data_IF_511782014731
#
_entry.id   IF_511782014731
#
_cell.length_a   1.000
_cell.length_b   1.000
_cell.length_c   1.000
_cell.angle_alpha   90.00
_cell.angle_beta   90.00
_cell.angle_gamma   90.00
#
_symmetry.space_group_name_H-M   'P 1'
#
loop_
_entity.id
_entity.type
_entity.pdbx_description
1 polymer ?
#
# COMPACT_ATOMS: atom_id res chain seq x y z
N UNK A 1 4.29 -10.50 -29.50
CA UNK A 1 3.69 -9.55 -28.75
C UNK A 1 2.85 -8.68 -29.82
N UNK A 2 1.59 -8.30 -28.78
CA UNK A 2 0.69 -7.14 -29.23
C UNK A 2 1.03 -6.03 -28.62
N UNK A 3 1.26 -4.72 -29.28
CA UNK A 3 1.82 -3.56 -28.95
C UNK A 3 1.12 -3.15 -27.85
N UNK A 4 -0.53 -3.53 -28.18
CA UNK A 4 -1.47 -2.85 -27.54
C UNK A 4 -2.53 -4.15 -27.13
N UNK A 5 -3.18 -3.75 -25.86
CA UNK A 5 -4.38 -4.31 -24.73
C UNK A 5 -5.58 -3.97 -25.45
N UNK A 6 -6.56 -4.21 -25.52
CA UNK A 6 -7.79 -4.38 -25.62
C UNK A 6 -8.91 -4.72 -24.09
N UNK A 7 -9.93 -4.37 -24.09
CA UNK A 7 -10.75 -4.29 -23.07
C UNK A 7 -11.17 -5.78 -22.42
N UNK A 8 -10.34 -6.83 -23.57
CA UNK A 8 -10.92 -8.32 -23.22
C UNK A 8 -9.82 -9.23 -23.05
N UNK A 9 -8.83 -8.24 -23.26
CA UNK A 9 -7.18 -8.59 -23.01
C UNK A 9 -6.80 -9.34 -21.69
N UNK A 10 -6.13 -10.10 -21.77
CA UNK A 10 -5.82 -11.10 -19.71
C UNK A 10 -6.54 -12.20 -19.91
N UNK A 11 -6.25 -13.30 -19.43
CA UNK A 11 -7.05 -14.89 -19.31
C UNK A 11 -7.00 -14.93 -17.75
N UNK A 12 -8.10 -15.30 -17.38
CA UNK A 12 -8.32 -15.91 -15.87
C UNK A 12 -6.83 -16.99 -15.38
N UNK A 13 -6.97 -17.75 -16.41
CA UNK A 13 -5.91 -18.63 -16.47
C UNK A 13 -4.83 -18.60 -16.07
N UNK A 14 -4.41 -17.40 -16.68
CA UNK A 14 -2.64 -16.41 -16.45
C UNK A 14 -2.78 -16.26 -14.99
N UNK A 15 -3.68 -15.41 -14.54
CA UNK A 15 -3.68 -15.09 -12.94
C UNK A 15 -3.76 -16.41 -12.11
N UNK A 16 -4.70 -17.54 -12.73
CA UNK A 16 -4.46 -18.57 -11.65
C UNK A 16 -3.31 -19.20 -11.68
N UNK A 17 -2.63 -19.28 -13.18
CA UNK A 17 -0.87 -19.75 -12.94
C UNK A 17 -0.34 -19.16 -12.26
N UNK A 18 -0.06 -17.71 -12.25
CA UNK A 18 0.91 -16.41 -11.70
C UNK A 18 0.67 -16.93 -10.26
N UNK A 19 -0.92 -16.95 -9.89
CA UNK A 19 -1.04 -16.71 -8.29
C UNK A 19 -0.90 -18.50 -7.21
N UNK A 20 -0.43 -19.52 -8.29
CA UNK A 20 0.31 -20.75 -7.84
C UNK A 20 1.69 -20.74 -7.39
N UNK A 21 2.18 -19.44 -7.43
CA UNK A 21 3.95 -19.41 -7.67
C UNK A 21 3.72 -19.33 -6.19
N UNK A 22 5.19 -20.00 -5.15
CA UNK A 22 5.41 -19.98 -4.08
C UNK A 22 6.93 -19.10 -4.06
N UNK A 23 6.68 -18.13 -3.02
CA UNK A 23 7.84 -17.62 -2.45
C UNK A 23 8.94 -18.95 -1.53
N UNK A 24 9.99 -18.71 -2.16
CA UNK A 24 11.17 -19.68 -1.58
C UNK A 24 11.92 -18.75 -0.69
N UNK A 25 12.21 -18.85 0.77
CA UNK A 25 13.02 -18.28 1.46
C UNK A 25 14.80 -18.04 1.14
N UNK A 26 14.72 -18.96 0.38
CA UNK A 26 16.23 -18.98 0.01
C UNK A 26 16.43 -17.68 -1.07
N UNK A 27 15.51 -16.87 -1.97
CA UNK A 27 15.48 -16.23 -2.63
C UNK A 27 15.63 -14.88 -1.98
N UNK A 28 15.14 -15.03 -0.41
CA UNK A 28 15.34 -13.65 -0.21
C UNK A 28 15.90 -13.81 1.44
N UNK A 29 17.23 -14.46 1.45
CA UNK A 29 17.79 -14.61 2.71
C UNK A 29 17.95 -13.64 3.69
N UNK A 30 17.67 -12.44 3.51
CA UNK A 30 17.40 -11.23 4.76
C UNK A 30 16.17 -10.88 5.17
N UNK A 31 15.25 -11.96 4.30
CA UNK A 31 13.81 -12.05 5.35
C UNK A 31 14.05 -13.15 6.34
N UNK A 32 13.49 -12.74 7.39
CA UNK A 32 13.17 -13.61 8.54
C UNK A 32 12.54 -14.66 8.62
N UNK A 33 11.60 -14.74 8.00
CA UNK A 33 10.53 -15.72 7.57
C UNK A 33 9.54 -15.55 6.22
N UNK A 34 8.74 -16.58 5.78
CA UNK A 34 7.89 -16.43 4.76
C UNK A 34 6.85 -16.62 5.31
N UNK A 35 5.88 -15.33 5.26
CA UNK A 35 4.19 -15.87 5.70
C UNK A 35 3.42 -15.67 4.48
N UNK A 36 2.68 -16.86 4.15
CA UNK A 36 1.73 -16.22 2.99
C UNK A 36 1.97 -15.77 1.87
N UNK A 37 3.49 -16.52 1.23
CA UNK A 37 3.92 -16.09 0.09
C UNK A 37 4.79 -14.49 0.33
N UNK A 38 4.76 -14.17 1.59
CA UNK A 38 5.14 -12.75 1.80
C UNK A 38 6.48 -12.74 2.46
N UNK A 39 7.54 -11.88 2.04
CA UNK A 39 8.72 -12.11 2.67
C UNK A 39 8.53 -11.38 4.08
N UNK A 40 9.22 -11.43 5.26
CA UNK A 40 9.04 -10.60 6.16
C UNK A 40 10.53 -10.40 6.98
N UNK A 41 10.61 -8.73 7.21
CA UNK A 41 11.97 -8.19 7.51
C UNK A 41 11.66 -7.59 9.06
N UNK A 42 12.74 -7.65 9.77
CA UNK A 42 12.82 -6.78 11.20
C UNK A 42 13.23 -5.61 10.84
N UNK A 43 12.44 -4.96 10.97
CA UNK A 43 12.81 -3.32 11.42
C UNK A 43 14.10 -2.67 12.47
N UNK A 44 13.67 -3.65 13.26
CA UNK A 44 14.82 -2.92 14.54
C UNK A 44 16.26 -3.23 14.07
N UNK A 45 17.00 -4.25 13.01
CA UNK A 45 18.10 -4.27 12.67
C UNK A 45 18.72 -3.64 11.07
N UNK A 46 18.04 -2.79 10.88
CA UNK A 46 18.20 -1.84 10.00
C UNK A 46 19.45 -1.00 9.42
N UNK A 47 19.75 -0.71 11.02
CA UNK A 47 20.96 0.72 10.91
C UNK A 47 22.17 -0.13 10.85
N UNK A 48 22.22 -1.72 10.81
CA UNK A 48 23.26 -2.28 10.91
C UNK A 48 23.60 -3.20 9.86
N UNK A 49 22.62 -3.11 9.10
CA UNK A 49 22.60 -4.05 7.70
C UNK A 49 23.20 -3.09 6.54
N UNK A 50 23.76 -4.32 5.77
CA UNK A 50 24.39 -3.96 4.16
C UNK A 50 23.20 -3.19 3.50
N UNK A 51 22.43 -1.79 3.89
CA UNK A 51 21.25 -1.65 3.04
C UNK A 51 21.05 -1.31 1.70
N UNK A 52 22.46 -1.62 0.93
CA UNK A 52 22.37 -1.83 -0.82
C UNK A 52 21.56 -3.19 -1.00
N UNK A 53 22.62 -4.15 -0.19
CA UNK A 53 22.05 -5.33 -0.51
C UNK A 53 20.60 -5.67 0.03
N UNK A 54 20.36 -5.14 0.95
CA UNK A 54 18.82 -5.31 1.33
C UNK A 54 18.13 -4.14 0.26
N UNK A 55 18.33 -2.84 -0.22
CA UNK A 55 17.33 -2.74 -0.98
C UNK A 55 17.25 -3.38 -2.49
N UNK A 56 18.42 -3.93 -3.01
CA UNK A 56 18.38 -4.93 -3.55
C UNK A 56 17.30 -6.04 -3.82
N UNK A 57 17.51 -6.68 -2.99
CA UNK A 57 16.47 -8.14 -2.21
C UNK A 57 15.00 -7.51 -2.22
N UNK A 58 14.94 -6.21 -1.91
CA UNK A 58 13.44 -5.62 -1.73
C UNK A 58 13.00 -5.20 -3.09
N UNK A 59 13.88 -4.66 -3.77
CA UNK A 59 13.43 -4.30 -5.03
C UNK A 59 13.22 -5.74 -6.00
N UNK A 60 13.81 -6.74 -5.74
CA UNK A 60 13.62 -8.02 -6.45
C UNK A 60 12.21 -8.19 -5.93
N UNK A 61 11.50 -8.53 -4.75
CA UNK A 61 10.93 -8.57 -4.12
C UNK A 61 9.31 -8.31 -4.62
N UNK A 62 9.47 -6.78 -4.89
CA UNK A 62 8.66 -6.06 -5.77
C UNK A 62 8.28 -6.42 -7.14
N UNK A 63 9.24 -6.34 -7.81
CA UNK A 63 9.36 -6.65 -9.11
C UNK A 63 9.29 -7.98 -9.50
N UNK A 64 9.92 -8.80 -9.10
CA UNK A 64 10.14 -10.49 -9.65
C UNK A 64 9.27 -11.20 -8.54
N UNK A 65 9.18 -10.82 -7.72
CA UNK A 65 8.58 -11.81 -6.57
C UNK A 65 7.12 -11.93 -6.59
N UNK A 66 6.26 -12.09 -4.78
CA UNK A 66 5.51 -11.77 -4.70
C UNK A 66 4.70 -10.41 -4.52
N UNK A 67 5.29 -9.38 -4.74
CA UNK A 67 4.85 -7.76 -4.52
C UNK A 67 4.92 -7.39 -4.01
N UNK A 68 5.35 -7.87 -2.59
CA UNK A 68 4.46 -7.42 -1.11
C UNK A 68 5.96 -7.59 -0.30
N UNK A 69 6.18 -6.74 0.71
CA UNK A 69 7.39 -6.66 1.88
C UNK A 69 6.62 -6.76 3.32
N UNK A 70 6.60 -7.21 3.79
CA UNK A 70 6.50 -6.47 5.53
C UNK A 70 7.74 -6.93 6.21
N UNK A 71 7.47 -5.48 6.99
CA UNK A 71 8.64 -5.12 8.06
C UNK A 71 8.11 -4.83 9.71
N UNK A 72 8.12 -5.89 10.40
CA UNK A 72 7.99 -6.17 11.17
C UNK A 72 8.94 -5.03 12.35
N UNK A 73 8.08 -4.24 12.82
CA UNK A 73 8.94 -3.34 14.06
C UNK A 73 9.13 -2.41 12.96
N UNK A 74 8.75 -1.66 11.86
CA UNK A 74 8.92 -0.85 11.40
C UNK A 74 9.77 0.44 12.05
N UNK A 75 8.59 0.68 13.06
CA UNK A 75 9.38 1.58 14.53
C UNK A 75 9.71 0.50 15.59
N UNK A 76 10.61 0.25 15.57
CA UNK A 76 10.80 -0.15 16.65
C UNK A 76 10.63 0.68 18.19
N UNK A 77 10.65 1.82 18.32
CA UNK A 77 9.99 2.70 19.10
C UNK A 77 8.79 3.55 18.71
N UNK A 78 7.56 2.87 19.12
CA UNK A 78 6.30 3.69 18.59
C UNK A 78 6.09 4.76 19.24
N UNK A 79 6.69 5.47 20.16
CA UNK A 79 6.30 7.11 20.87
C UNK A 79 6.37 8.37 19.10
N UNK A 80 6.92 7.66 18.46
CA UNK A 80 6.84 8.64 17.04
C UNK A 80 5.11 8.07 16.61
N UNK A 81 4.35 7.11 16.41
CA UNK A 81 3.39 6.34 16.28
C UNK A 81 1.85 7.26 16.97
N UNK A 82 2.57 7.31 18.17
CA UNK A 82 1.86 7.73 19.21
C UNK A 82 1.09 9.46 19.19
N UNK A 83 2.58 9.71 18.78
CA UNK A 83 2.53 11.36 18.73
C UNK A 83 1.69 11.66 17.30
N UNK A 84 1.97 10.90 16.46
CA UNK A 84 1.18 11.60 15.12
C UNK A 84 -0.38 10.66 15.04
N UNK A 85 -0.14 9.53 15.94
CA UNK A 85 -2.01 9.21 16.18
C UNK A 85 -2.69 10.15 16.69
N UNK A 86 -2.10 11.27 18.01
CA UNK A 86 -2.60 12.39 18.58
C UNK A 86 -3.33 13.15 17.95
N UNK A 87 -2.65 13.41 16.96
CA UNK A 87 -2.32 14.85 15.70
C UNK A 87 -3.49 14.45 14.72
N UNK A 88 -3.37 13.38 14.51
CA UNK A 88 -4.51 13.13 13.74
C UNK A 88 -6.10 12.99 14.44
N UNK A 89 -5.90 12.54 14.90
CA UNK A 89 -7.50 12.60 16.01
C UNK A 89 -7.73 13.60 15.96
N UNK A 90 -7.08 14.89 16.73
CA UNK A 90 -7.17 16.06 16.60
C UNK A 90 -7.95 16.61 15.24
N UNK A 91 -7.15 16.08 14.44
CA UNK A 91 -7.42 16.93 12.66
C UNK A 91 -8.76 15.99 12.61
N UNK A 92 -8.56 14.91 12.61
CA UNK A 92 -10.51 14.24 12.57
C UNK A 92 -11.53 14.91 12.79
N UNK A 93 -11.34 14.83 14.46
CA UNK A 93 -12.42 15.77 14.91
C UNK A 93 -12.81 17.32 14.22
N UNK A 94 -12.07 17.98 14.44
CA UNK A 94 -12.04 19.22 13.98
C UNK A 94 -12.78 19.44 12.09
N UNK A 95 -12.20 18.28 11.59
CA UNK A 95 -12.69 18.02 10.12
C UNK A 95 -14.41 17.78 10.25
N UNK A 96 -14.43 17.02 11.07
CA UNK A 96 -16.43 16.57 11.61
C UNK A 96 -16.61 17.98 12.04
N UNK A 97 -16.17 18.71 12.91
CA UNK A 97 -17.20 19.89 13.61
C UNK A 97 -17.05 20.74 12.32
N UNK A 98 -16.44 20.93 11.68
CA UNK A 98 -16.36 21.69 10.22
C UNK A 98 -16.97 21.13 9.23
N UNK A 99 -18.02 20.07 9.53
CA UNK A 99 -18.66 19.36 8.65
C UNK A 99 -17.99 18.75 7.22
N UNK A 100 -16.78 18.88 7.23
CA UNK A 100 -16.27 18.55 6.20
C UNK A 100 -16.26 16.97 6.33
N UNK A 101 -16.97 16.51 5.18
CA UNK A 101 -17.11 15.07 5.09
C UNK A 101 -16.16 14.43 4.61
N UNK A 102 -15.30 13.92 5.58
CA UNK A 102 -14.06 12.95 5.56
C UNK A 102 -14.43 11.50 5.03
N UNK A 103 -15.11 11.74 4.01
CA UNK A 103 -15.58 10.67 3.15
C UNK A 103 -14.62 9.75 2.35
N UNK A 104 -14.78 8.57 2.32
CA UNK A 104 -13.59 8.43 1.55
C UNK A 104 -14.67 7.97 -0.04
N UNK A 105 -14.34 8.47 -1.07
CA UNK A 105 -14.63 7.98 -2.33
C UNK A 105 -15.72 6.51 -2.50
N UNK A 106 -14.17 6.08 -1.61
CA UNK A 106 -15.03 4.35 -2.11
C UNK A 106 -15.50 3.42 -1.06
N UNK A 107 -15.85 4.41 0.29
CA UNK A 107 -16.64 3.86 1.56
C UNK A 107 -18.05 4.17 1.84
N UNK A 108 -18.74 3.85 2.27
CA UNK A 108 -20.26 4.55 2.83
C UNK A 108 -19.99 5.30 3.89
N UNK A 109 -20.72 6.55 4.00
CA UNK A 109 -20.40 7.76 5.26
C UNK A 109 -20.64 6.72 6.61
N UNK A 110 -19.60 7.01 7.44
CA UNK A 110 -19.61 6.63 8.73
C UNK A 110 -18.77 5.39 8.76
N UNK A 111 -18.53 4.87 7.46
CA UNK A 111 -17.46 3.39 7.84
C UNK A 111 -15.49 3.70 8.18
N UNK A 112 -15.40 4.68 7.17
CA UNK A 112 -14.21 5.06 7.81
C UNK A 112 -14.14 6.54 8.00
N UNK A 113 -13.22 7.40 8.53
CA UNK A 113 -12.69 8.44 8.46
C UNK A 113 -11.22 8.70 7.94
N UNK A 114 -10.96 9.53 6.96
CA UNK A 114 -9.79 9.87 6.25
C UNK A 114 -9.15 11.04 5.95
N UNK A 115 -8.07 11.65 6.49
CA UNK A 115 -7.38 12.48 6.70
C UNK A 115 -6.15 12.80 5.06
N UNK A 116 -6.60 13.07 3.64
CA UNK A 116 -6.31 13.83 3.18
C UNK A 116 -4.89 15.16 3.54
N UNK A 117 -3.85 15.12 2.41
CA UNK A 117 -2.64 15.79 2.47
C UNK A 117 -2.30 15.21 4.11
N UNK A 118 -2.27 14.20 4.63
CA UNK A 118 -1.42 14.50 5.50
C UNK A 118 -0.14 14.82 6.08
N UNK A 119 0.62 14.77 5.13
CA UNK A 119 2.11 15.48 4.94
C UNK A 119 1.89 16.70 5.56
N UNK A 120 1.20 17.77 4.87
CA UNK A 120 1.30 18.97 4.87
C UNK A 120 0.18 19.56 6.43
N UNK A 121 -0.70 18.52 6.86
CA UNK A 121 -1.73 19.06 8.19
C UNK A 121 -0.87 18.00 9.04
N UNK A 122 0.19 17.28 9.26
CA UNK A 122 0.58 16.73 10.25
C UNK A 122 1.94 18.19 10.58
N UNK A 123 2.62 18.64 9.38
CA UNK A 123 3.91 19.61 9.84
C UNK A 123 3.08 20.37 10.55
N UNK A 124 2.22 21.01 9.65
CA UNK A 124 1.50 22.59 10.48
C UNK A 124 1.55 22.32 11.95
N UNK A 125 0.34 21.07 12.25
CA UNK A 125 -0.05 20.62 13.42
C UNK A 125 1.72 20.50 14.69
N UNK A 126 2.16 19.82 13.93
CA UNK A 126 3.71 19.46 15.24
C UNK A 126 4.81 18.73 14.05
N UNK A 127 5.26 20.10 14.05
CA UNK A 127 6.67 19.87 13.40
C UNK A 127 7.57 19.02 13.31
N UNK A 128 7.93 19.36 14.62
CA UNK A 128 8.44 17.93 15.59
C UNK A 128 8.25 16.56 15.24
N UNK A 129 6.93 16.03 15.35
CA UNK A 129 6.21 15.23 15.57
C UNK A 129 6.48 14.66 14.29
N UNK A 130 5.81 15.78 13.19
CA UNK A 130 6.20 15.19 11.55
C UNK A 130 7.69 14.43 11.07
N UNK A 131 8.62 15.64 11.34
CA UNK A 131 10.22 15.26 11.38
C UNK A 131 10.37 13.99 11.75
N UNK A 132 9.96 13.85 13.39
CA UNK A 132 10.79 12.19 14.27
C UNK A 132 9.52 11.10 13.30
N UNK A 133 8.53 11.33 12.93
CA UNK A 133 7.89 10.03 12.17
C UNK A 133 8.13 10.06 10.76
N UNK A 134 8.70 10.48 9.72
CA UNK A 134 8.91 10.80 8.38
C UNK A 134 10.34 10.71 8.29
N UNK A 135 11.46 10.85 9.31
CA UNK A 135 12.96 10.04 9.68
C UNK A 135 12.78 8.77 9.60
N UNK A 136 11.93 7.79 9.40
CA UNK A 136 12.17 6.47 9.59
C UNK A 136 13.16 5.91 8.84
N UNK A 137 13.61 5.25 8.83
CA UNK A 137 14.80 4.55 8.02
C UNK A 137 14.23 3.69 6.91
N UNK A 138 13.17 2.53 7.75
CA UNK A 138 12.55 1.65 7.08
C UNK A 138 11.99 2.11 5.73
N UNK A 139 10.72 3.25 5.79
CA UNK A 139 10.29 3.85 4.80
C UNK A 139 11.17 4.95 3.46
N UNK A 140 12.00 5.14 4.16
CA UNK A 140 13.17 5.47 2.92
C UNK A 140 14.10 4.65 2.50
N UNK A 141 14.45 3.90 3.42
CA UNK A 141 14.77 2.56 2.15
C UNK A 141 14.28 1.67 1.24
N UNK A 142 12.90 1.37 1.81
CA UNK A 142 11.82 0.69 0.56
C UNK A 142 11.59 1.72 -0.43
N UNK A 143 11.23 2.91 -0.16
CA UNK A 143 11.33 4.25 -1.21
C UNK A 143 12.05 3.88 -2.36
N UNK A 144 13.72 4.22 -2.08
CA UNK A 144 14.67 4.59 -2.40
C UNK A 144 14.76 2.91 -3.38
N UNK A 145 14.82 2.10 -2.54
CA UNK A 145 15.03 0.59 -3.73
C UNK A 145 14.02 0.86 -4.76
N UNK A 146 12.72 0.94 -4.43
CA UNK A 146 12.17 1.06 -5.62
C UNK A 146 11.43 1.84 -6.83
N UNK A 147 12.11 3.20 -6.38
CA UNK A 147 11.77 4.67 -6.75
C UNK A 147 12.95 5.45 -7.02
N UNK A 148 14.21 5.00 -6.66
CA UNK A 148 15.42 5.81 -6.61
C UNK A 148 15.49 6.71 -5.79
N UNK A 149 16.65 7.55 -5.61
CA UNK A 149 16.36 8.66 -5.00
C UNK A 149 15.43 10.15 -5.68
N UNK A 150 15.16 10.71 -4.78
CA UNK A 150 14.23 11.96 -4.78
C UNK A 150 12.80 11.60 -5.16
N UNK A 151 12.31 10.77 -4.93
CA UNK A 151 10.61 10.19 -4.85
C UNK A 151 10.08 11.40 -4.24
N UNK A 152 8.71 11.74 -3.86
CA UNK A 152 7.86 12.56 -3.50
C UNK A 152 7.04 11.25 -2.16
N UNK A 153 6.94 11.81 -0.92
CA UNK A 153 6.10 11.18 -0.49
C UNK A 153 4.51 11.93 -0.56
N UNK A 154 3.31 11.02 -0.49
CA UNK A 154 2.39 11.80 -0.21
C UNK A 154 1.48 10.32 0.79
N UNK A 155 0.67 10.90 1.77
CA UNK A 155 0.32 10.00 3.15
C UNK A 155 -1.20 10.41 3.35
N UNK A 156 -1.89 9.33 3.84
CA UNK A 156 -3.09 9.44 3.89
C UNK A 156 -3.53 8.89 4.88
N UNK A 157 -4.03 9.50 6.11
CA UNK A 157 -4.69 8.53 7.59
C UNK A 157 -5.91 8.08 7.27
N UNK A 158 -5.88 6.84 7.49
CA UNK A 158 -7.26 5.96 7.57
C UNK A 158 -7.38 5.34 8.49
N UNK A 159 -8.51 5.52 9.17
CA UNK A 159 -9.30 5.22 10.63
C UNK A 159 -10.33 4.06 10.02
N UNK A 160 -10.73 2.94 9.84
CA UNK A 160 -11.63 1.76 9.38
C UNK A 160 -12.58 1.83 11.06
N UNK A 161 -13.62 2.16 10.80
CA UNK A 161 -14.34 2.09 12.15
C UNK A 161 -14.81 0.42 11.98
N UNK A 162 -15.46 0.03 13.15
CA UNK A 162 -16.43 -0.92 13.53
C UNK A 162 -17.19 -1.32 12.32
N UNK A 163 -17.66 -2.29 12.20
CA UNK A 163 -18.24 -2.28 10.73
C UNK A 163 -18.23 -2.10 9.22
N UNK A 164 -16.63 -1.45 9.33
CA UNK A 164 -16.41 -0.68 7.89
C UNK A 164 -16.72 -2.31 6.72
N UNK A 165 -16.96 -1.61 5.62
CA UNK A 165 -17.02 -3.15 4.63
C UNK A 165 -15.77 -2.70 3.68
N UNK A 166 -15.54 -4.11 3.44
CA UNK A 166 -14.47 -4.11 1.89
C UNK A 166 -14.65 -3.18 0.94
N UNK A 167 -13.25 -2.93 0.95
CA UNK A 167 -13.48 -2.75 -0.97
C UNK A 167 -13.59 -4.01 -1.91
N UNK A 168 -13.85 -3.51 -2.90
CA UNK A 168 -13.66 -4.31 -4.22
C UNK A 168 -12.31 -4.24 -4.66
N UNK A 169 -11.53 -5.30 -4.94
CA UNK A 169 -10.22 -5.81 -5.17
C UNK A 169 -10.03 -5.04 -6.71
N UNK A 170 -9.39 -3.91 -6.42
CA UNK A 170 -8.53 -3.27 -7.09
C UNK A 170 -7.06 -3.22 -7.68
N UNK A 171 -6.10 -2.64 -8.70
CA UNK A 171 -4.96 -1.82 -9.06
C UNK A 171 -5.17 -0.60 -8.63
N UNK A 172 -4.28 0.41 -7.86
CA UNK A 172 -3.51 1.68 -8.31
C UNK A 172 -2.89 2.09 -8.88
N UNK A 173 -3.10 3.43 -8.81
CA UNK A 173 -2.12 4.57 -9.32
C UNK A 173 -2.46 4.37 -11.40
N UNK A 174 -2.46 5.71 -11.91
CA UNK A 174 -2.46 5.93 -12.94
C UNK A 174 -3.69 5.09 -13.67
N UNK A 175 -3.20 3.83 -14.17
CA UNK A 175 -4.08 2.94 -15.60
C UNK A 175 -5.32 2.46 -14.53
N UNK A 176 -4.67 2.23 -13.40
CA UNK A 176 -5.52 1.53 -12.22
C UNK A 176 -6.86 2.37 -11.66
N UNK A 177 -7.03 4.14 -11.75
CA UNK A 177 -7.85 5.00 -11.86
C UNK A 177 -8.76 5.46 -13.02
N UNK A 178 -8.44 4.48 -14.16
CA UNK A 178 -8.86 4.23 -15.55
C UNK A 178 -10.05 3.17 -15.80
N UNK A 179 -10.92 4.08 -16.68
CA UNK A 179 -11.87 2.83 -16.89
C UNK A 179 -11.11 2.02 -17.79
N UNK A 180 -11.45 0.50 -18.03
CA UNK A 180 -10.89 -0.03 -19.11
C UNK A 180 -10.91 0.16 -20.43
N UNK A 181 -11.78 1.30 -21.07
CA UNK A 181 -11.15 2.02 -21.95
C UNK A 181 -10.95 2.60 -22.39
N UNK A 182 -10.34 3.55 -21.45
CA UNK A 182 -9.29 4.68 -21.12
C UNK A 182 -8.25 3.82 -20.80
N UNK A 183 -7.67 3.04 -20.53
CA UNK A 183 -6.36 1.83 -19.98
C UNK A 183 -5.96 1.49 -21.29
N UNK A 184 -7.30 1.16 -21.93
CA UNK A 184 -6.52 -0.08 -23.48
C UNK A 184 -6.35 1.60 -25.03
N UNK A 185 -6.38 2.75 -24.36
CA UNK A 185 -5.94 3.84 -25.06
C UNK A 185 -3.97 3.47 -25.11
N UNK A 186 -3.65 2.97 -23.97
CA UNK A 186 -2.33 3.04 -23.77
C UNK A 186 -1.51 1.43 -24.32
N UNK A 187 -0.44 2.16 -24.79
CA UNK A 187 0.10 0.67 -25.45
C UNK A 187 0.92 -0.05 -24.37
N UNK A 188 0.96 -1.68 -24.86
CA UNK A 188 1.83 -2.97 -23.45
C UNK A 188 2.59 -1.89 -22.83
N UNK A 189 3.99 -1.47 -23.38
CA UNK A 189 4.65 -1.37 -22.51
C UNK A 189 4.53 0.28 -21.16
N UNK A 190 3.89 1.19 -21.31
CA UNK A 190 2.84 1.71 -20.64
C UNK A 190 2.11 1.44 -19.57
N UNK A 191 1.40 -0.24 -19.30
CA UNK A 191 0.80 -0.75 -18.51
C UNK A 191 1.92 -1.35 -17.72
N UNK A 192 2.88 -1.56 -18.29
CA UNK A 192 3.98 -2.58 -17.63
C UNK A 192 5.04 -1.06 -16.52
N UNK A 193 5.43 0.40 -16.94
CA UNK A 193 5.78 0.95 -16.71
C UNK A 193 5.15 2.04 -15.52
N UNK A 194 3.57 1.65 -15.45
CA UNK A 194 2.81 1.93 -14.54
C UNK A 194 3.21 1.80 -13.23
N UNK A 195 3.15 1.01 -12.82
CA UNK A 195 3.82 0.21 -11.09
C UNK A 195 5.02 0.83 -11.02
N UNK A 196 6.08 0.67 -12.15
CA UNK A 196 7.49 1.56 -11.70
C UNK A 196 7.53 2.75 -11.30
N UNK A 197 6.66 3.90 -11.34
CA UNK A 197 6.15 5.11 -11.11
C UNK A 197 5.88 5.44 -9.62
N UNK A 198 5.42 4.23 -8.83
CA UNK A 198 4.81 4.18 -7.87
C UNK A 198 5.02 3.69 -7.01
N UNK A 199 5.03 3.70 -5.05
CA UNK A 199 4.97 2.61 -4.55
C UNK A 199 4.30 2.83 -3.23
N UNK A 200 3.41 1.83 -3.21
CA UNK A 200 2.28 1.27 -1.80
C UNK A 200 2.98 1.07 -0.61
N UNK A 201 2.57 1.86 -0.03
CA UNK A 201 2.53 1.03 1.98
C UNK A 201 1.49 1.39 3.09
N UNK A 202 1.73 1.28 4.27
CA UNK A 202 0.94 1.29 4.81
C UNK A 202 2.01 1.57 6.16
N UNK A 203 1.73 1.88 7.12
CA UNK A 203 2.12 1.82 8.58
C UNK A 203 0.65 1.77 9.76
N UNK A 204 0.75 0.65 10.40
CA UNK A 204 0.20 -0.05 11.40
C UNK A 204 0.11 1.65 12.46
N UNK A 205 -1.00 2.01 13.19
CA UNK A 205 -0.76 2.71 13.67
C UNK A 205 -1.60 2.07 15.55
N UNK A 206 -1.93 0.90 15.29
CA UNK A 206 -2.61 -0.01 16.22
C UNK A 206 -2.60 -1.42 15.20
N UNK A 207 -2.65 -2.19 17.11
CA UNK A 207 -3.01 -3.73 16.31
C UNK A 207 -3.59 -3.65 14.98
N UNK A 208 -3.52 -4.82 14.20
CA UNK A 208 -4.57 -4.93 13.43
C UNK A 208 -4.67 -6.66 13.04
N UNK A 209 -5.64 -7.55 14.27
CA UNK A 209 -6.03 -8.50 13.86
C UNK A 209 -6.83 -9.18 12.74
N UNK A 210 -6.94 -10.32 12.35
CA UNK A 210 -7.30 -10.15 10.74
C UNK A 210 -9.05 -9.75 11.17
N UNK A 211 -9.55 -9.78 12.33
CA UNK A 211 -11.17 -9.20 12.81
C UNK A 211 -11.20 -7.86 12.18
N UNK A 212 -9.90 -7.03 11.98
CA UNK A 212 -9.68 -6.06 12.31
C UNK A 212 -9.93 -5.24 10.19
N UNK A 213 -9.62 -6.42 9.59
CA UNK A 213 -9.80 -6.75 8.45
C UNK A 213 -8.87 -5.78 7.76
N UNK A 214 -7.27 -5.97 7.71
CA UNK A 214 -6.10 -5.90 7.54
C UNK A 214 -6.54 -5.78 5.80
N UNK A 215 -5.65 -4.98 5.14
CA UNK A 215 -5.46 -5.40 3.79
C UNK A 215 -5.76 -6.65 3.13
N UNK A 216 -6.45 -6.92 2.02
CA UNK A 216 -6.48 -8.59 1.49
C UNK A 216 -5.26 -7.88 -0.03
N UNK A 217 -4.69 -9.11 0.10
CA UNK A 217 -3.63 -8.98 -1.43
C UNK A 217 -3.57 -10.25 -2.42
N UNK A 218 -3.05 -9.99 -3.01
CA UNK A 218 -3.18 -11.17 -3.99
C UNK A 218 -1.77 -11.22 -4.58
N UNK A 219 -0.77 -12.35 -3.77
CA UNK A 219 0.58 -12.42 -4.19
C UNK A 219 0.77 -13.10 -6.04
N UNK A 220 1.59 -12.05 -6.51
CA UNK A 220 2.47 -12.42 -7.82
C UNK A 220 1.06 -11.62 -8.83
N UNK A 221 0.09 -11.00 -8.20
CA UNK A 221 -0.91 -10.66 -9.18
C UNK A 221 -0.22 -9.32 -10.51
N UNK A 222 0.66 -9.01 -10.00
CA UNK A 222 1.31 -7.56 -10.38
C UNK A 222 1.40 -8.23 -11.76
N UNK A 223 2.39 -9.31 -11.85
CA UNK A 223 2.94 -10.30 -12.83
C UNK A 223 1.62 -10.18 -14.13
N UNK A 224 0.74 -10.22 -13.60
CA UNK A 224 -0.57 -9.68 -14.93
C UNK A 224 0.00 -8.60 -15.94
N UNK A 225 0.80 -9.02 -17.12
CA UNK A 225 0.58 -7.81 -17.98
C UNK A 225 -0.44 -6.81 -18.14
N UNK A 226 -1.86 -7.48 -18.86
CA UNK A 226 -2.82 -6.58 -19.17
C UNK A 226 -3.89 -6.74 -17.78
N UNK A 227 -3.42 -6.82 -16.17
CA UNK A 227 -4.15 -6.77 -15.30
C UNK A 227 -4.89 -5.46 -15.05
N UNK A 228 -4.60 -3.80 -15.43
CA UNK A 228 -5.44 -3.10 -15.14
C UNK A 228 -6.50 -3.29 -16.20
N UNK A 229 -6.75 -3.74 -17.51
CA UNK A 229 -7.82 -4.34 -18.05
C UNK A 229 -8.65 -5.45 -17.46
N UNK A 230 -8.23 -6.20 -16.93
CA UNK A 230 -8.55 -7.29 -16.69
C UNK A 230 -9.17 -7.52 -15.24
N UNK A 231 -8.65 -7.02 -14.12
CA UNK A 231 -9.12 -6.80 -12.44
C UNK A 231 -10.70 -6.02 -12.17
N UNK A 232 -11.19 -5.61 -13.26
CA UNK A 232 -12.63 -4.72 -12.72
C UNK A 232 -13.63 -6.09 -12.96
N UNK A 233 -13.20 -6.99 -13.89
CA UNK A 233 -14.04 -8.01 -14.69
C UNK A 233 -14.49 -9.41 -13.34
N UNK A 234 -15.55 -9.38 -13.61
CA UNK A 234 -16.26 -11.13 -12.31
C UNK A 234 -15.86 -11.35 -12.02
N UNK A 235 -15.09 -12.46 -13.20
CA UNK A 235 -14.65 -13.52 -12.71
C UNK A 235 -13.25 -13.33 -11.91
N UNK A 236 -12.55 -11.98 -12.28
CA UNK A 236 -11.43 -11.64 -11.45
C UNK A 236 -11.55 -11.17 -10.25
N UNK A 237 -12.47 -10.43 -9.72
CA UNK A 237 -12.73 -9.95 -8.34
C UNK A 237 -13.37 -11.32 -7.80
N UNK A 238 -13.96 -12.47 -8.63
CA UNK A 238 -14.61 -13.70 -7.84
C UNK A 238 -13.54 -14.97 -7.64
N UNK A 239 -12.52 -14.69 -8.22
CA UNK A 239 -11.01 -15.21 -7.96
C UNK A 239 -10.74 -14.74 -6.62
N UNK A 240 -10.46 -12.98 -6.80
CA UNK A 240 -9.19 -12.88 -6.06
C UNK A 240 -10.35 -12.56 -4.13
N UNK A 241 -11.48 -12.62 -4.71
CA UNK A 241 -12.26 -13.10 -3.32
C UNK A 241 -11.96 -14.49 -2.09
N UNK A 242 -11.79 -15.82 -3.68
CA UNK A 242 -11.63 -16.55 -2.62
C UNK A 242 -10.02 -17.14 -2.48
N UNK A 243 -9.44 -16.05 -3.24
CA UNK A 243 -7.78 -16.56 -2.93
C UNK A 243 -7.03 -15.60 -2.64
N UNK A 244 -7.44 -14.33 -1.74
CA UNK A 244 -6.57 -13.71 -1.31
C UNK A 244 -6.06 -13.93 0.33
N UNK A 245 -5.42 -13.40 0.66
CA UNK A 245 -4.33 -13.62 2.16
C UNK A 245 -4.58 -12.04 2.64
N UNK A 246 -4.11 -12.18 3.68
CA UNK A 246 -4.24 -10.91 5.16
C UNK A 246 -2.85 -11.64 5.83
N UNK A 247 -1.74 -10.18 6.35
CA UNK A 247 -1.44 -10.11 7.27
C UNK A 247 -1.76 -9.30 8.23
N UNK A 248 -1.58 -10.19 9.81
CA UNK A 248 -2.08 -9.66 10.91
C UNK A 248 -0.80 -8.42 11.16
N UNK A 249 -0.93 -7.22 11.70
CA UNK A 249 0.34 -6.32 11.78
C UNK A 249 -0.02 -5.61 12.99
N UNK A 250 1.07 -5.48 14.07
CA UNK A 250 0.96 -5.02 15.28
C UNK A 250 1.44 -3.41 14.48
N UNK A 251 0.86 -2.85 16.14
CA UNK A 251 1.33 -1.19 15.83
C UNK A 251 3.10 -1.13 15.91
N UNK A 252 3.44 -0.16 14.86
CA UNK A 252 4.60 -0.13 14.18
C UNK A 252 5.60 -1.15 12.79
N UNK A 253 3.84 -1.90 13.00
CA UNK A 253 4.73 -2.70 11.32
C UNK A 253 4.59 -1.91 10.24
N UNK A 254 4.95 -1.81 9.14
CA UNK A 254 4.60 -1.47 8.13
C UNK A 254 4.74 -2.58 6.92
N UNK A 255 3.80 -2.10 5.66
CA UNK A 255 3.43 -3.14 4.53
C UNK A 255 3.91 -2.29 3.65
N UNK A 256 4.62 -2.97 2.27
CA UNK A 256 5.03 -1.73 1.12
C UNK A 256 4.47 -3.22 0.11
N UNK A 257 4.53 -2.21 -1.33
CA UNK A 257 3.80 -3.58 -2.26
C UNK A 257 3.66 -2.49 -3.69
N UNK A 258 3.80 -3.68 -4.60
CA UNK A 258 3.92 -3.26 -6.20
C UNK A 258 2.51 -2.47 -6.12
N UNK A 259 2.24 -1.37 -6.99
CA UNK A 259 0.87 -0.98 -7.02
C UNK A 259 -0.11 -1.18 -8.07
N UNK A 260 0.46 -2.40 -9.02
CA UNK A 260 -0.05 -3.07 -9.66
C UNK A 260 -0.42 -4.69 -9.02
N UNK A 261 0.15 -4.89 -7.94
CA UNK A 261 -0.89 -6.21 -6.95
C UNK A 261 -2.02 -5.73 -6.87
N UNK A 262 -3.06 -6.90 -7.50
CA UNK A 262 -4.30 -6.78 -7.02
C UNK A 262 -4.82 -6.74 -5.45
N UNK A 263 -5.32 -6.19 -4.65
CA UNK A 263 -5.56 -5.99 -3.13
C UNK A 263 -6.97 -4.60 -3.11
N UNK A 264 -7.52 -5.05 -1.73
CA UNK A 264 -8.63 -4.48 -1.43
C UNK A 264 -8.53 -3.85 0.24
N UNK A 265 -9.29 -3.06 1.03
CA UNK A 265 -9.34 -3.01 2.12
C UNK A 265 -10.54 -4.00 2.43
N UNK A 266 -9.45 -4.63 3.71
CA UNK A 266 -10.54 -5.77 4.39
C UNK A 266 -11.31 -5.30 5.62
N UNK A 267 -12.58 -5.83 5.45
CA UNK A 267 -14.19 -5.39 6.23
C UNK A 267 -13.34 -5.68 7.44
N UNK A 268 -13.86 -4.64 8.25
CA UNK A 268 -13.65 -4.87 9.73
C UNK A 268 -15.04 -5.47 10.77
N UNK A 269 -14.57 -6.31 11.22
CA UNK A 269 -15.17 -7.44 11.76
C UNK A 269 -15.84 -6.81 13.16
N UNK A 270 -14.49 -6.34 13.73
CA UNK A 270 -14.29 -6.08 14.90
C UNK A 270 -15.32 -5.39 15.81
N UNK A 271 -15.85 -5.30 17.11
CA UNK A 271 -16.43 -4.50 17.57
C UNK A 271 -16.15 -3.34 18.68
N UNK A 272 -14.75 -3.18 18.32
CA UNK A 272 -14.47 -1.78 19.08
C UNK A 272 -12.82 -1.71 18.79
N UNK A 273 -12.33 -1.94 17.37
CA UNK A 273 -11.22 -1.76 17.06
C UNK A 273 -11.22 -0.49 16.06
N UNK A 274 -11.02 0.53 16.14
CA UNK A 274 -10.90 1.04 15.29
C UNK A 274 -9.48 1.09 14.42
N UNK A 275 -9.55 -0.02 13.46
CA UNK A 275 -8.68 0.19 12.79
C UNK A 275 -7.70 1.73 11.71
N UNK A 276 -6.46 1.66 12.62
CA UNK A 276 -5.86 2.73 12.03
C UNK A 276 -4.79 2.83 11.04
N UNK A 277 -4.50 3.19 10.01
CA UNK A 277 -2.82 3.16 9.38
C UNK A 277 -2.86 4.15 8.50
N UNK A 278 -1.72 5.03 8.44
CA UNK A 278 -1.16 5.82 7.82
C UNK A 278 -1.08 5.07 5.77
N UNK A 279 -1.34 5.46 5.30
CA UNK A 279 -1.19 4.89 3.65
C UNK A 279 -0.04 5.60 3.16
N UNK A 280 0.80 5.26 3.10
CA UNK A 280 2.07 6.18 2.15
C UNK A 280 1.88 5.88 0.50
N UNK A 281 1.95 6.79 0.20
CA UNK A 281 2.02 7.05 -1.49
C UNK A 281 2.98 7.82 -2.06
N UNK A 282 4.08 7.09 -2.21
CA UNK A 282 5.26 7.25 -3.09
C UNK A 282 5.49 7.44 -4.40
N UNK A 283 5.76 8.65 -4.94
CA UNK A 283 5.55 8.85 -6.62
C UNK A 283 7.48 9.00 -6.78
N UNK A 284 7.62 8.44 -7.85
CA UNK A 284 9.05 8.61 -8.87
C UNK A 284 9.38 10.17 -8.80
N UNK A 285 10.66 10.39 -9.06
CA UNK A 285 11.03 11.74 -9.25
C UNK A 285 10.79 11.76 -11.23
N UNK A 286 10.21 10.62 -11.57
CA UNK A 286 9.71 10.81 -13.32
C UNK A 286 8.27 10.57 -12.98
N UNK A 287 7.43 10.42 -12.66
CA UNK A 287 5.70 10.67 -11.77
C UNK A 287 5.02 11.95 -11.26
N UNK A 288 3.87 11.68 -11.90
CA UNK A 288 3.01 12.91 -10.62
C UNK A 288 3.44 12.44 -9.06
N UNK A 289 3.02 13.39 -8.65
CA UNK A 289 2.51 13.46 -6.61
C UNK A 289 1.08 12.82 -6.53
N UNK A 290 0.70 12.01 -6.39
CA UNK A 290 -0.87 11.68 -5.83
C UNK A 290 -2.08 12.64 -5.49
N UNK A 291 -1.11 13.67 -4.30
CA UNK A 291 -1.56 14.47 -4.04
C UNK A 291 -1.22 16.03 -4.67
N UNK A 292 -1.50 17.44 -3.87
CA UNK A 292 -0.55 17.89 -4.34
C UNK A 292 -0.07 18.78 -3.05
N UNK A 293 1.15 18.62 -3.11
CA UNK A 293 2.45 19.60 -2.07
C UNK A 293 2.34 20.50 -1.73
N UNK A 294 1.91 20.81 -1.06
CA UNK A 294 2.57 22.49 -0.35
C UNK A 294 4.15 22.25 -0.13
N UNK A 295 4.51 23.01 -0.40
CA UNK A 295 5.98 22.93 -0.04
C UNK A 295 6.67 24.01 0.35
N UNK A 296 5.63 25.30 0.42
CA UNK A 296 5.27 26.38 1.34
C UNK A 296 4.60 26.83 3.18
N UNK A 297 4.49 25.59 2.90
CA UNK A 297 3.91 25.17 4.39
C UNK A 297 5.08 25.29 5.53
#
# INVERSE_FOLDING_TARGET
MSQWYNQKSGALAELKALTKRQTQAADYPRAGYIQNNVPVYDGSGLADCDRKALMGEWADVLLNGPGIIAIKRAFPDTAPIDRATAVFETIIAAEKAAGASAADHFAKPGANDRIWNVLEKHCLADPEGFASYFANPAIATVAEAWLGPAYQMTAQMNRVNPGGTAQSAHRDYHLGFMTATQSARYPAHVHALSPALTLQGAVAHCDMPLESGPTLYLPFSQHMEAGYLAFPRPEFQEFFQKNHMQLPLEKGDAVFFNPALMHAAGTNTSRDIYRRADLLQVSSAFGRAMETVNRTA
#
